data_IF_080376527082
#
_entry.id   IF_080376527082
#
_cell.length_a   1.000
_cell.length_b   1.000
_cell.length_c   1.000
_cell.angle_alpha   90.00
_cell.angle_beta   90.00
_cell.angle_gamma   90.00
#
_symmetry.space_group_name_H-M   'P 1'
#
loop_
_entity.id
_entity.type
_entity.pdbx_description
1 polymer ?
#
# COMPACT_ATOMS: atom_id res chain seq x y z
N UNK A 1 -60.74 -41.63 9.43
CA UNK A 1 -59.67 -41.25 8.32
C UNK A 1 -58.47 -40.94 8.99
N UNK A 2 -57.49 -41.70 9.40
CA UNK A 2 -56.35 -42.01 10.12
C UNK A 2 -55.23 -41.25 9.18
N UNK A 3 -54.75 -40.08 9.25
CA UNK A 3 -53.99 -39.44 8.46
C UNK A 3 -52.30 -39.87 9.05
N UNK A 4 -51.88 -40.38 8.84
CA UNK A 4 -50.28 -40.61 8.72
C UNK A 4 -49.16 -38.55 8.76
N UNK A 5 -49.12 -39.18 9.62
CA UNK A 5 -47.88 -37.13 9.37
C UNK A 5 -46.38 -37.92 8.72
N UNK A 6 -46.03 -38.08 7.51
CA UNK A 6 -44.79 -37.87 6.90
C UNK A 6 -44.04 -37.18 7.35
N UNK A 7 -43.45 -37.46 8.07
CA UNK A 7 -41.92 -36.65 8.69
C UNK A 7 -41.24 -36.09 7.12
N UNK A 8 -41.11 -35.15 6.79
CA UNK A 8 -40.32 -34.72 5.96
C UNK A 8 -38.91 -33.25 6.31
N UNK A 9 -38.12 -34.34 7.43
CA UNK A 9 -37.42 -33.69 8.62
C UNK A 9 -35.84 -33.77 8.22
N UNK A 10 -35.35 -35.05 7.37
CA UNK A 10 -34.30 -35.44 7.75
C UNK A 10 -33.16 -35.04 5.92
N UNK A 11 -33.80 -34.18 4.99
CA UNK A 11 -32.90 -33.99 4.23
C UNK A 11 -32.36 -32.71 4.22
N UNK A 12 -32.64 -31.73 4.97
CA UNK A 12 -32.09 -30.43 4.99
C UNK A 12 -31.19 -30.92 6.66
N UNK A 13 -31.18 -31.66 7.46
CA UNK A 13 -30.05 -31.53 8.98
C UNK A 13 -28.75 -32.36 7.61
N UNK A 14 -29.20 -33.66 6.80
CA UNK A 14 -28.30 -34.27 5.72
C UNK A 14 -27.32 -33.08 4.98
N UNK A 15 -28.17 -32.10 4.74
CA UNK A 15 -27.35 -31.37 4.06
C UNK A 15 -26.36 -30.21 4.12
N UNK A 16 -27.05 -29.87 5.72
CA UNK A 16 -26.00 -29.01 6.62
C UNK A 16 -24.54 -29.88 7.38
N UNK A 17 -24.91 -31.11 7.12
CA UNK A 17 -23.77 -31.92 7.66
C UNK A 17 -22.61 -31.94 6.90
N UNK A 18 -23.33 -32.29 4.96
CA UNK A 18 -22.47 -32.47 4.36
C UNK A 18 -21.29 -30.99 4.03
N UNK A 19 -22.37 -29.72 4.36
CA UNK A 19 -21.58 -28.54 4.38
C UNK A 19 -21.25 -28.39 4.91
N UNK A 20 -20.85 -28.49 6.50
CA UNK A 20 -19.87 -28.60 7.87
C UNK A 20 -18.42 -29.46 7.22
N UNK A 21 -18.84 -31.08 6.65
CA UNK A 21 -17.64 -31.72 6.23
C UNK A 21 -17.08 -31.07 5.20
N UNK A 22 -17.51 -30.68 4.36
CA UNK A 22 -16.65 -29.66 3.18
C UNK A 22 -16.11 -28.39 3.72
N UNK A 23 -16.78 -27.93 4.29
CA UNK A 23 -15.78 -26.73 5.48
C UNK A 23 -14.68 -27.50 6.47
N UNK A 24 -14.87 -28.54 6.68
CA UNK A 24 -14.00 -28.76 7.75
C UNK A 24 -12.52 -29.34 6.87
N UNK A 25 -12.69 -30.30 5.33
CA UNK A 25 -11.50 -30.56 4.87
C UNK A 25 -11.23 -29.36 3.75
N UNK A 26 -12.43 -28.08 3.36
CA UNK A 26 -11.53 -26.91 3.29
C UNK A 26 -10.83 -26.23 3.57
N UNK A 27 -10.93 -25.95 5.19
CA UNK A 27 -9.48 -25.73 6.26
C UNK A 27 -9.21 -26.44 6.44
N UNK A 28 -8.99 -27.76 6.51
CA UNK A 28 -8.15 -28.98 6.66
C UNK A 28 -6.85 -28.96 5.48
N UNK A 29 -7.21 -28.63 4.06
CA UNK A 29 -6.26 -28.23 3.05
C UNK A 29 -6.07 -27.05 2.48
N UNK A 30 -6.76 -26.07 2.79
CA UNK A 30 -6.28 -24.38 2.98
C UNK A 30 -5.03 -24.39 3.72
N UNK A 31 -5.10 -24.98 5.26
CA UNK A 31 -4.15 -24.95 6.39
C UNK A 31 -2.37 -25.16 5.73
N UNK A 32 -2.19 -26.38 4.85
CA UNK A 32 -1.29 -26.99 3.91
C UNK A 32 -0.72 -26.00 2.80
N UNK A 33 -1.78 -25.23 2.36
CA UNK A 33 -1.46 -24.36 1.31
C UNK A 33 -1.18 -22.99 1.64
N UNK A 34 -1.18 -22.27 2.89
CA UNK A 34 -1.20 -21.07 3.60
C UNK A 34 0.31 -21.59 3.97
N UNK A 35 0.72 -22.34 5.02
CA UNK A 35 1.89 -22.90 5.21
C UNK A 35 3.16 -22.69 4.55
N UNK A 36 2.60 -23.06 3.36
CA UNK A 36 3.43 -23.83 2.28
C UNK A 36 4.17 -22.07 1.59
N UNK A 37 2.92 -21.29 1.56
CA UNK A 37 3.13 -19.86 1.06
C UNK A 37 3.82 -19.02 2.03
N UNK A 38 3.87 -19.18 3.41
CA UNK A 38 4.40 -18.15 4.28
C UNK A 38 5.69 -19.25 3.59
N UNK A 39 5.69 -20.54 4.23
CA UNK A 39 7.28 -20.42 4.55
C UNK A 39 8.29 -20.16 2.55
N UNK A 40 7.53 -20.44 1.76
CA UNK A 40 8.30 -19.87 0.60
C UNK A 40 8.37 -18.27 0.35
N UNK A 41 7.26 -17.20 1.10
CA UNK A 41 7.67 -15.84 1.24
C UNK A 41 8.63 -15.92 2.61
N UNK A 42 9.09 -16.21 3.47
CA UNK A 42 10.02 -16.47 4.53
C UNK A 42 11.18 -16.49 4.07
N UNK A 43 11.38 -17.72 3.36
CA UNK A 43 12.87 -17.77 2.73
C UNK A 43 13.06 -16.72 1.73
N UNK A 44 12.24 -16.69 0.59
CA UNK A 44 12.62 -15.45 -0.15
C UNK A 44 13.22 -14.33 0.67
N UNK A 45 12.53 -14.29 1.63
CA UNK A 45 12.77 -12.77 2.72
C UNK A 45 14.36 -13.27 3.16
N UNK A 46 14.15 -14.65 3.87
CA UNK A 46 15.91 -14.94 4.42
C UNK A 46 16.73 -15.27 3.43
N UNK A 47 16.54 -14.93 1.94
CA UNK A 47 17.33 -15.11 1.47
C UNK A 47 18.56 -13.93 0.90
N UNK A 48 19.87 -13.94 1.73
CA UNK A 48 20.46 -12.63 1.71
C UNK A 48 20.90 -12.31 0.56
N UNK A 49 21.17 -13.48 -0.65
CA UNK A 49 21.02 -13.05 -2.29
C UNK A 49 20.77 -12.32 -2.99
N UNK A 50 19.12 -12.52 -2.02
CA UNK A 50 18.65 -12.21 -2.92
C UNK A 50 17.96 -10.94 -2.25
N UNK A 51 18.26 -10.57 -1.23
CA UNK A 51 18.12 -9.06 -0.78
C UNK A 51 19.16 -8.24 -1.21
N UNK A 52 20.46 -8.37 -1.44
CA UNK A 52 21.69 -7.88 -1.94
C UNK A 52 21.20 -7.68 -3.69
N UNK A 53 20.14 -8.42 -4.51
CA UNK A 53 19.73 -8.03 -5.55
C UNK A 53 18.43 -7.20 -5.25
N UNK A 54 18.14 -6.55 -4.49
CA UNK A 54 16.65 -5.65 -4.21
C UNK A 54 17.84 -4.25 -3.94
N UNK A 55 18.47 -4.26 -2.94
CA UNK A 55 19.31 -3.41 -2.36
C UNK A 55 20.31 -2.81 -3.63
N UNK A 56 20.77 -3.73 -4.64
CA UNK A 56 21.40 -3.13 -5.85
C UNK A 56 20.49 -2.54 -6.99
N UNK A 57 19.40 -2.86 -7.21
CA UNK A 57 18.44 -2.47 -7.99
C UNK A 57 17.92 -1.18 -7.80
N UNK A 58 17.56 -1.01 -5.93
CA UNK A 58 17.31 0.26 -5.48
C UNK A 58 18.33 1.33 -5.67
N UNK A 59 19.52 1.21 -5.41
CA UNK A 59 20.92 1.82 -5.40
C UNK A 59 21.00 1.87 -7.29
N UNK A 60 20.96 1.42 -8.16
CA UNK A 60 21.05 1.34 -9.30
C UNK A 60 20.07 3.07 -9.78
N UNK A 61 18.49 2.68 -9.17
CA UNK A 61 17.99 3.36 -9.77
C UNK A 61 18.44 4.97 -8.67
N UNK A 62 18.73 4.73 -7.76
CA UNK A 62 19.39 6.10 -6.78
C UNK A 62 20.20 6.66 -7.84
N UNK A 63 21.19 6.10 -8.29
CA UNK A 63 22.32 6.80 -8.56
C UNK A 63 21.93 7.70 -9.75
N UNK A 64 21.09 7.14 -10.81
CA UNK A 64 20.26 6.87 -11.75
C UNK A 64 19.83 8.73 -11.69
N UNK A 65 19.11 8.69 -11.10
CA UNK A 65 18.62 9.76 -10.29
C UNK A 65 19.36 10.41 -9.40
N UNK A 66 20.37 11.12 -8.59
CA UNK A 66 20.99 11.56 -7.85
C UNK A 66 21.99 12.26 -9.17
N UNK A 67 22.70 11.45 -10.10
CA UNK A 67 23.37 11.80 -11.40
C UNK A 67 22.12 12.89 -11.86
N UNK A 68 21.12 12.99 -12.51
CA UNK A 68 20.29 14.34 -12.63
C UNK A 68 19.80 15.36 -12.34
N UNK A 69 19.53 15.46 -10.91
CA UNK A 69 19.39 16.23 -10.07
C UNK A 69 20.77 16.70 -9.50
N UNK A 70 21.92 16.53 -9.53
CA UNK A 70 23.59 16.92 -9.85
C UNK A 70 23.92 17.81 -11.06
N UNK A 71 23.25 17.25 -12.28
CA UNK A 71 23.24 18.33 -13.62
C UNK A 71 22.35 19.31 -13.72
N UNK A 72 20.77 19.22 -13.04
CA UNK A 72 19.98 20.19 -12.63
C UNK A 72 19.98 20.55 -11.38
N UNK A 73 20.63 20.99 -10.46
CA UNK A 73 20.47 21.80 -9.40
C UNK A 73 19.36 22.20 -9.33
N UNK A 74 18.20 21.77 -8.88
CA UNK A 74 16.78 22.54 -8.61
C UNK A 74 17.42 23.96 -7.80
N UNK A 75 17.44 24.77 -8.89
CA UNK A 75 17.31 26.55 -8.91
C UNK A 75 16.12 26.44 -7.81
N UNK A 76 16.93 26.68 -6.33
CA UNK A 76 16.26 27.23 -5.43
C UNK A 76 15.49 28.67 -5.76
N UNK A 77 14.01 28.08 -5.92
CA UNK A 77 13.25 28.96 -5.85
C UNK A 77 13.39 30.59 -5.54
N UNK A 78 13.67 31.28 -6.86
CA UNK A 78 14.07 32.33 -6.28
C UNK A 78 13.00 33.44 -5.87
N UNK A 79 12.27 33.11 -5.30
CA UNK A 79 11.09 33.90 -4.55
C UNK A 79 11.35 34.36 -3.05
N UNK A 80 12.75 34.95 -2.79
CA UNK A 80 13.30 35.54 -1.53
C UNK A 80 14.49 36.73 -2.15
N UNK A 81 14.48 36.82 -3.14
CA UNK A 81 15.77 37.89 -4.19
C UNK A 81 14.40 39.45 -4.33
N UNK A 82 13.37 38.85 -4.27
CA UNK A 82 12.50 39.77 -4.83
C UNK A 82 11.71 40.58 -3.08
N UNK A 83 13.14 40.53 -2.21
CA UNK A 83 12.63 41.17 -1.09
C UNK A 83 12.13 42.71 -1.36
N UNK A 84 10.57 43.40 -1.53
CA UNK A 84 9.98 44.24 -2.07
C UNK A 84 10.86 45.51 -1.26
N UNK A 85 11.49 46.37 -1.30
CA UNK A 85 11.57 47.01 -0.37
C UNK A 85 10.48 48.09 -0.17
N UNK A 86 10.51 48.85 1.29
CA UNK A 86 9.58 49.95 1.17
C UNK A 86 8.98 50.91 0.21
N UNK A 87 9.73 51.21 -0.42
CA UNK A 87 9.52 52.49 -1.84
C UNK A 87 9.07 51.57 -2.87
N UNK A 88 8.82 50.17 -2.92
CA UNK A 88 8.00 49.39 -4.22
C UNK A 88 6.55 48.97 -3.15
N UNK A 89 6.60 49.21 -2.23
CA UNK A 89 5.20 49.01 -1.32
C UNK A 89 4.85 50.22 -1.17
N UNK A 90 4.94 51.22 -0.75
CA UNK A 90 4.18 52.59 -0.27
C UNK A 90 3.69 53.32 -1.83
N UNK A 91 2.58 53.72 -1.46
CA UNK A 91 1.66 54.55 -2.65
C UNK A 91 2.55 55.89 -2.12
N UNK A 92 2.43 56.86 -3.27
CA UNK A 92 2.41 58.46 -3.46
C UNK A 92 1.96 59.05 -2.39
N UNK A 93 1.21 58.68 -1.38
CA UNK A 93 0.00 59.59 -0.13
C UNK A 93 1.13 58.38 0.88
N UNK A 94 2.27 57.74 0.51
CA UNK A 94 2.98 57.32 2.23
C UNK A 94 2.01 56.10 2.75
N UNK A 95 0.82 55.78 2.27
CA UNK A 95 0.76 54.15 2.45
C UNK A 95 1.12 52.99 1.98
N UNK A 96 1.31 52.00 3.17
CA UNK A 96 2.29 50.44 2.80
C UNK A 96 1.19 49.56 2.35
N UNK A 97 1.50 49.00 0.78
CA UNK A 97 0.62 47.58 0.40
C UNK A 97 1.01 46.15 0.95
N UNK A 98 0.39 46.24 1.72
CA UNK A 98 0.98 44.52 2.70
C UNK A 98 0.05 43.08 1.48
N UNK A 99 0.74 42.79 0.59
CA UNK A 99 0.25 41.60 0.14
C UNK A 99 0.16 40.18 1.57
N UNK A 100 -0.69 39.89 2.04
CA UNK A 100 -0.85 38.46 2.82
C UNK A 100 -0.88 37.64 1.81
N UNK A 101 0.88 36.51 2.19
CA UNK A 101 0.34 35.26 1.11
C UNK A 101 -0.04 34.05 2.08
#
# INVERSE_FOLDING_TARGET
>A
MRGCPGKLYTNLDATEQLLNELKRLAAEYLRPVLEIYDELASNASNNLDTAVYFSSWDQARNTKYYSRAKRYPRLLARRQDLRLTAEQTTTKSGAQFLMYH
#
